data_IF_566995641975
#
_entry.id   IF_566995641975
#
_cell.length_a   1.000
_cell.length_b   1.000
_cell.length_c   1.000
_cell.angle_alpha   90.00
_cell.angle_beta   90.00
_cell.angle_gamma   90.00
#
_symmetry.space_group_name_H-M   'P 1'
#
loop_
_entity.id
_entity.type
_entity.pdbx_description
1 polymer ?
#
# COMPACT_ATOMS: atom_id res chain seq x y z
N UNK A 1 -13.24 53.53 51.31
CA UNK A 1 -12.11 54.20 49.87
C UNK A 1 -11.52 52.72 49.29
N UNK A 2 -12.28 53.10 48.39
CA UNK A 2 -11.98 52.14 46.89
C UNK A 2 -10.27 51.81 46.50
N UNK A 3 -9.63 51.13 46.96
CA UNK A 3 -8.22 51.27 46.34
C UNK A 3 -8.04 50.60 44.45
N UNK A 4 -7.75 51.71 44.05
CA UNK A 4 -7.45 50.98 42.44
C UNK A 4 -6.37 49.84 42.72
N UNK A 5 -6.70 49.03 41.44
CA UNK A 5 -5.52 48.07 41.47
C UNK A 5 -4.80 48.63 40.08
N UNK A 6 -3.59 49.07 40.72
CA UNK A 6 -2.31 49.38 39.65
C UNK A 6 -1.87 48.22 38.61
N UNK A 7 -2.03 49.05 37.36
CA UNK A 7 -1.65 47.78 36.17
C UNK A 7 0.32 48.24 36.60
N UNK A 8 0.60 46.80 36.14
CA UNK A 8 1.93 46.60 36.50
C UNK A 8 2.36 46.49 34.89
N UNK A 9 3.24 46.98 34.22
CA UNK A 9 3.29 47.01 33.53
C UNK A 9 4.38 45.49 32.66
N UNK A 10 3.44 44.78 31.90
CA UNK A 10 4.78 43.85 31.75
C UNK A 10 5.35 43.91 30.51
N UNK A 11 6.53 44.06 30.31
CA UNK A 11 7.51 43.98 29.76
C UNK A 11 7.69 42.79 29.05
N UNK A 12 7.23 42.63 27.85
CA UNK A 12 7.24 41.61 27.03
C UNK A 12 8.43 40.44 26.71
N UNK A 13 8.71 39.63 27.91
CA UNK A 13 9.42 38.65 27.57
C UNK A 13 8.46 37.21 27.55
N UNK A 14 7.91 36.96 26.46
CA UNK A 14 7.12 35.73 26.15
C UNK A 14 8.44 34.53 26.54
N UNK A 15 8.16 33.36 27.62
CA UNK A 15 9.11 32.07 28.03
C UNK A 15 8.51 31.45 26.63
N UNK A 16 10.27 31.19 26.26
CA UNK A 16 10.79 30.65 25.02
C UNK A 16 9.91 29.27 25.97
N UNK A 17 8.47 28.54 25.58
CA UNK A 17 8.11 27.23 25.31
C UNK A 17 8.94 26.92 24.31
N UNK A 18 10.00 26.08 24.82
CA UNK A 18 10.51 25.17 23.90
C UNK A 18 9.38 23.90 23.39
N UNK A 19 8.79 23.36 22.22
CA UNK A 19 7.60 22.24 21.88
C UNK A 19 8.71 21.18 22.72
N UNK A 20 7.83 20.24 23.50
CA UNK A 20 8.05 19.27 24.03
C UNK A 20 9.17 18.24 23.07
N UNK A 21 9.84 17.78 23.00
CA UNK A 21 11.04 17.08 22.22
C UNK A 21 10.57 15.60 21.76
N UNK A 22 9.25 15.00 22.43
CA UNK A 22 8.87 14.14 22.97
C UNK A 22 8.18 13.01 21.12
N UNK A 23 7.55 13.92 20.30
CA UNK A 23 7.71 13.57 19.20
C UNK A 23 8.98 13.21 18.15
N UNK A 24 10.04 13.99 18.83
CA UNK A 24 11.11 13.06 18.14
C UNK A 24 11.52 11.52 18.39
N UNK A 25 11.52 10.77 19.73
CA UNK A 25 11.49 9.61 19.74
C UNK A 25 10.41 8.36 19.27
N UNK A 26 8.97 9.01 19.05
CA UNK A 26 8.07 8.06 19.04
C UNK A 26 8.10 7.74 17.34
N UNK A 27 8.65 9.12 16.93
CA UNK A 27 8.54 9.25 15.11
C UNK A 27 9.59 7.85 14.63
N UNK A 28 10.73 7.93 15.81
CA UNK A 28 12.26 7.26 16.23
C UNK A 28 11.61 5.68 16.04
N UNK A 29 10.80 5.09 16.79
CA UNK A 29 10.67 4.19 17.33
C UNK A 29 9.54 3.34 16.22
N UNK A 30 8.58 3.85 15.43
CA UNK A 30 7.58 3.66 14.40
C UNK A 30 8.81 3.55 13.23
N UNK A 31 9.63 4.28 12.99
CA UNK A 31 10.55 3.99 11.91
C UNK A 31 11.59 2.65 12.24
N UNK A 32 11.84 2.00 13.11
CA UNK A 32 12.42 0.99 13.51
C UNK A 32 11.49 -0.27 13.57
N UNK A 33 10.32 -0.18 14.34
CA UNK A 33 9.16 -0.75 13.92
C UNK A 33 9.06 -1.49 12.49
N UNK A 34 8.59 -0.15 11.33
CA UNK A 34 8.46 -0.14 10.24
C UNK A 34 9.70 -1.33 9.10
N UNK A 35 11.08 -1.08 9.89
CA UNK A 35 11.87 -1.66 9.28
C UNK A 35 12.21 -2.62 9.77
N UNK A 36 12.15 -2.67 11.05
CA UNK A 36 11.90 -4.46 11.24
C UNK A 36 10.58 -5.41 10.59
N UNK A 37 9.32 -4.71 10.53
CA UNK A 37 8.38 -5.47 10.07
C UNK A 37 8.54 -5.91 8.39
N UNK A 38 9.34 -4.88 7.85
CA UNK A 38 9.50 -4.95 6.31
C UNK A 38 10.62 -6.31 6.55
N UNK A 39 11.49 -6.31 6.78
CA UNK A 39 12.98 -7.64 7.00
C UNK A 39 12.51 -8.88 7.31
N UNK A 40 11.35 -9.18 8.59
CA UNK A 40 10.69 -9.85 9.10
C UNK A 40 10.08 -10.69 7.91
N UNK A 41 9.11 -9.94 7.18
CA UNK A 41 8.04 -9.80 6.69
C UNK A 41 8.14 -10.77 4.98
N UNK A 42 9.21 -10.12 4.92
CA UNK A 42 10.42 -10.60 3.45
C UNK A 42 10.94 -11.91 3.66
N UNK A 43 11.57 -11.99 4.83
CA UNK A 43 12.16 -13.22 5.11
C UNK A 43 11.37 -14.45 5.16
N UNK A 44 10.41 -13.80 6.34
CA UNK A 44 9.22 -15.18 5.92
C UNK A 44 8.38 -15.39 4.79
N UNK A 45 7.52 -14.50 3.79
CA UNK A 45 7.66 -15.03 2.72
C UNK A 45 8.64 -15.62 1.54
N UNK A 46 9.98 -15.55 1.76
CA UNK A 46 11.58 -16.00 1.23
C UNK A 46 11.66 -17.31 1.81
N UNK A 47 11.29 -17.51 2.88
CA UNK A 47 11.33 -18.94 3.22
C UNK A 47 10.54 -20.07 3.27
N UNK A 48 9.23 -19.17 3.44
CA UNK A 48 8.03 -19.96 2.85
C UNK A 48 8.11 -20.48 1.16
N UNK A 49 8.72 -19.53 0.31
CA UNK A 49 9.15 -19.94 -1.37
C UNK A 49 9.82 -21.02 -1.32
N UNK A 50 10.93 -20.89 -0.44
CA UNK A 50 12.41 -21.72 -0.86
C UNK A 50 12.05 -23.41 -0.15
N UNK A 51 10.80 -23.33 1.07
CA UNK A 51 10.87 -24.40 1.34
C UNK A 51 9.98 -25.16 0.52
N UNK A 52 8.73 -24.59 0.14
CA UNK A 52 8.18 -25.07 -1.16
C UNK A 52 8.72 -25.16 -2.40
N UNK A 53 9.82 -24.75 -2.89
CA UNK A 53 10.65 -25.32 -4.24
C UNK A 53 11.30 -26.68 -3.70
N UNK A 54 11.62 -26.39 -3.09
CA UNK A 54 12.80 -27.83 -1.98
C UNK A 54 12.15 -29.13 -2.09
N UNK A 55 10.52 -28.57 -1.29
CA UNK A 55 9.41 -30.23 -1.41
C UNK A 55 9.17 -30.73 -2.95
N UNK A 56 9.34 -29.67 -3.84
CA UNK A 56 8.38 -30.25 -5.36
C UNK A 56 9.66 -31.13 -6.11
N UNK A 57 10.65 -31.07 -5.88
CA UNK A 57 11.71 -31.78 -6.37
C UNK A 57 11.71 -33.50 -5.76
N UNK A 58 10.38 -33.84 -4.93
CA UNK A 58 9.86 -35.16 -4.72
C UNK A 58 8.91 -35.35 -5.33
N UNK A 59 8.47 -36.94 -5.90
CA UNK A 59 6.81 -36.88 -7.04
C UNK A 59 5.85 -36.87 -5.45
N UNK A 60 5.28 -36.21 -5.35
CA UNK A 60 4.25 -35.75 -4.19
C UNK A 60 2.70 -35.63 -5.42
N UNK A 61 2.10 -36.26 -5.77
CA UNK A 61 0.86 -35.93 -6.75
C UNK A 61 -0.63 -35.35 -5.60
N UNK A 62 0.14 -34.65 -4.75
CA UNK A 62 -0.49 -33.53 -3.37
C UNK A 62 -0.49 -32.42 -3.52
N UNK A 63 -0.73 -31.97 -4.60
CA UNK A 63 -0.39 -30.14 -4.85
C UNK A 63 -1.53 -29.95 -4.37
N UNK A 64 -2.36 -29.86 -3.14
CA UNK A 64 -3.27 -29.26 -2.40
C UNK A 64 -2.99 -28.37 -1.46
N UNK A 65 -1.86 -28.51 -0.79
CA UNK A 65 -0.97 -27.77 0.42
C UNK A 65 -0.68 -26.23 -0.58
N UNK A 66 -1.60 -25.58 -0.17
CA UNK A 66 -1.41 -24.45 -1.12
C UNK A 66 -0.32 -23.65 -0.26
N UNK A 67 0.99 -23.00 -1.15
CA UNK A 67 1.86 -22.10 -0.77
C UNK A 67 1.19 -20.48 -1.43
N UNK A 68 0.99 -20.01 0.28
CA UNK A 68 0.47 -19.05 0.37
C UNK A 68 0.84 -17.57 -0.48
N UNK A 69 2.12 -17.98 -0.86
CA UNK A 69 2.99 -17.06 -1.55
C UNK A 69 2.87 -17.90 -2.81
N UNK A 70 2.54 -17.23 -4.08
CA UNK A 70 3.11 -17.49 -5.29
C UNK A 70 3.09 -16.76 -6.17
N UNK A 71 4.30 -16.93 -6.92
CA UNK A 71 4.60 -15.86 -7.70
C UNK A 71 3.99 -16.50 -9.31
N UNK A 72 3.42 -14.60 -10.19
CA UNK A 72 3.43 -15.01 -11.55
C UNK A 72 4.63 -16.30 -12.12
N UNK A 73 4.16 -17.12 -12.90
CA UNK A 73 4.93 -17.85 -13.92
C UNK A 73 4.70 -17.27 -15.41
N UNK A 74 5.03 -16.67 -15.64
CA UNK A 74 4.63 -16.29 -17.30
C UNK A 74 5.35 -17.82 -17.92
N UNK A 75 4.46 -18.58 -18.64
CA UNK A 75 4.34 -19.46 -19.30
C UNK A 75 5.02 -18.40 -20.90
N UNK A 76 6.24 -18.27 -21.39
CA UNK A 76 6.20 -17.96 -22.77
C UNK A 76 6.63 -19.03 -24.14
N UNK A 77 5.56 -18.79 -25.01
CA UNK A 77 3.94 -18.09 -25.46
C UNK A 77 3.06 -18.72 -24.22
N UNK A 78 2.22 -17.72 -23.90
CA UNK A 78 1.34 -18.57 -22.92
C UNK A 78 0.34 -18.86 -23.89
N UNK A 79 -0.30 -20.20 -22.94
CA UNK A 79 -0.71 -21.18 -23.82
C UNK A 79 -2.81 -20.52 -23.68
N UNK A 80 -3.08 -19.65 -22.89
CA UNK A 80 -4.10 -19.18 -22.61
C UNK A 80 -4.69 -18.09 -23.52
N UNK A 81 -3.54 -17.38 -24.18
CA UNK A 81 -3.26 -16.25 -25.08
C UNK A 81 -3.61 -16.95 -26.69
N UNK A 82 -3.20 -18.09 -26.81
CA UNK A 82 -3.04 -18.68 -28.06
C UNK A 82 -4.19 -17.72 -28.97
N UNK A 83 -5.50 -17.86 -29.11
CA UNK A 83 -6.18 -17.09 -29.71
C UNK A 83 -6.78 -15.90 -29.52
N UNK A 84 -5.85 -15.16 -28.84
CA UNK A 84 -6.51 -14.18 -28.01
C UNK A 84 -6.32 -12.77 -29.31
N UNK A 85 -7.38 -11.91 -29.52
CA UNK A 85 -7.28 -11.56 -30.83
C UNK A 85 -6.88 -10.03 -29.54
N UNK A 86 -6.51 -9.00 -30.73
CA UNK A 86 -6.08 -7.54 -29.82
C UNK A 86 -7.22 -7.30 -30.12
N UNK A 87 -7.83 -6.35 -28.74
CA UNK A 87 -8.92 -5.84 -28.81
C UNK A 87 -8.49 -4.00 -28.66
N UNK A 88 -9.11 -3.39 -29.47
CA UNK A 88 -9.03 -1.90 -29.60
C UNK A 88 -10.22 -1.04 -28.59
N UNK A 89 -9.50 -0.89 -27.50
CA UNK A 89 -9.84 -0.41 -26.00
C UNK A 89 -10.20 1.06 -26.63
N UNK A 90 -9.80 1.51 -27.51
CA UNK A 90 -9.89 3.51 -27.87
C UNK A 90 -11.35 3.16 -28.57
N UNK A 91 -11.66 2.03 -29.75
CA UNK A 91 -12.93 1.71 -30.36
C UNK A 91 -13.98 1.75 -29.31
N UNK A 92 -13.82 1.12 -28.30
CA UNK A 92 -14.78 0.47 -27.78
C UNK A 92 -15.18 1.52 -26.31
N UNK A 93 -14.44 2.34 -26.17
CA UNK A 93 -14.53 3.16 -24.96
C UNK A 93 -15.30 4.35 -26.18
N UNK A 94 -15.10 4.90 -27.20
CA UNK A 94 -15.46 5.63 -28.16
C UNK A 94 -17.10 5.25 -28.42
N UNK A 95 -17.26 4.03 -28.71
CA UNK A 95 -18.45 3.55 -28.89
C UNK A 95 -19.59 3.47 -27.63
N UNK A 96 -19.23 3.14 -26.63
CA UNK A 96 -19.90 3.19 -25.41
C UNK A 96 -20.13 4.97 -25.02
N UNK A 97 -19.35 5.51 -25.42
CA UNK A 97 -19.94 6.98 -24.85
C UNK A 97 -20.94 7.54 -25.81
N UNK A 98 -20.62 7.33 -26.92
CA UNK A 98 -21.78 7.22 -28.78
C UNK A 98 -22.94 7.14 -27.86
N UNK A 99 -23.07 5.93 -27.59
CA UNK A 99 -24.39 4.92 -26.94
C UNK A 99 -24.95 5.36 -25.66
N UNK A 100 -24.17 6.14 -24.62
CA UNK A 100 -24.67 6.70 -23.22
C UNK A 100 -25.21 8.17 -23.86
N UNK A 101 -24.61 8.81 -24.85
CA UNK A 101 -25.05 9.98 -25.54
C UNK A 101 -26.46 9.78 -26.47
N UNK A 102 -26.82 8.97 -27.00
CA UNK A 102 -28.32 8.57 -27.65
C UNK A 102 -29.42 8.06 -26.95
N UNK A 103 -28.98 7.63 -25.56
CA UNK A 103 -30.46 7.16 -24.60
C UNK A 103 -30.71 8.60 -24.04
N UNK A 104 -29.43 8.93 -23.07
CA UNK A 104 -30.19 10.80 -22.88
C UNK A 104 -30.92 11.58 -23.60
N UNK A 105 -30.92 11.33 -24.95
CA UNK A 105 -31.34 12.48 -25.59
C UNK A 105 -32.48 12.26 -25.87
N UNK A 106 -33.14 10.87 -25.86
CA UNK A 106 -34.41 10.17 -26.03
C UNK A 106 -35.59 10.20 -25.14
N UNK A 107 -35.08 11.26 -24.02
CA UNK A 107 -36.40 11.03 -23.55
C UNK A 107 -36.91 12.61 -23.34
#
# INVERSE_FOLDING_TARGET
MSGRPQMTTMNGKRPTTLPPRHHQNDATSQHFDLIKYIYESWNSVSKELDSYHNQQHGNSSNYRNAALVTYYQEHEPNPQLKDFEPFDLEAYWRQRGVQSLARNTSS
#
